data_IF_283712302087
#
_entry.id   IF_283712302087
#
_cell.length_a   1.000
_cell.length_b   1.000
_cell.length_c   1.000
_cell.angle_alpha   90.00
_cell.angle_beta   90.00
_cell.angle_gamma   90.00
#
_symmetry.space_group_name_H-M   'P 1'
#
loop_
_entity.id
_entity.type
_entity.pdbx_description
1 polymer ?
#
# COMPACT_ATOMS: atom_id res chain seq x y z
N UNK A 1 -45.91 8.40 -4.85
CA UNK A 1 -45.68 7.78 -3.72
C UNK A 1 -44.49 7.01 -3.53
N UNK A 2 -43.27 7.74 -2.75
CA UNK A 2 -42.48 6.51 -2.87
C UNK A 2 -42.14 5.23 -1.79
N UNK A 3 -42.25 4.30 -3.02
CA UNK A 3 -42.31 2.97 -2.31
C UNK A 3 -40.99 2.44 -1.66
N UNK A 4 -41.24 1.21 -0.22
CA UNK A 4 -39.88 0.81 0.05
C UNK A 4 -38.74 -0.07 -1.19
N UNK A 5 -39.37 -0.59 -2.00
CA UNK A 5 -38.83 -1.38 -3.06
C UNK A 5 -37.63 -0.47 -3.96
N UNK A 6 -38.24 0.54 -4.13
CA UNK A 6 -37.87 1.83 -5.06
C UNK A 6 -36.52 2.34 -3.88
N UNK A 7 -36.66 2.62 -2.78
CA UNK A 7 -35.64 2.68 -1.99
C UNK A 7 -34.40 1.64 -1.55
N UNK A 8 -34.99 0.35 -2.09
CA UNK A 8 -34.08 -0.32 -1.40
C UNK A 8 -33.44 -0.89 -2.97
N UNK A 9 -34.01 -0.48 -3.87
CA UNK A 9 -33.43 -0.73 -5.83
C UNK A 9 -32.44 0.48 -5.68
N UNK A 10 -32.96 1.51 -5.26
CA UNK A 10 -31.77 2.85 -5.71
C UNK A 10 -30.66 2.66 -4.82
N UNK A 11 -31.20 1.84 -3.20
CA UNK A 11 -29.57 1.55 -2.63
C UNK A 11 -28.85 0.22 -3.08
N UNK A 12 -29.38 -0.55 -3.52
CA UNK A 12 -28.35 -1.28 -4.44
C UNK A 12 -27.79 -1.01 -5.47
N UNK A 13 -28.02 -0.14 -6.24
CA UNK A 13 -27.55 0.68 -7.42
C UNK A 13 -26.00 1.25 -7.11
N UNK A 14 -26.76 1.92 -6.19
CA UNK A 14 -25.84 3.29 -5.42
C UNK A 14 -25.10 3.10 -4.33
N UNK A 15 -25.18 2.17 -3.48
CA UNK A 15 -24.27 2.16 -2.23
C UNK A 15 -24.87 2.97 -1.05
N UNK A 16 -25.67 3.88 -1.35
CA UNK A 16 -25.72 4.67 -0.29
C UNK A 16 -27.06 4.81 0.63
N UNK A 17 -26.84 5.62 1.21
CA UNK A 17 -27.55 5.37 2.88
C UNK A 17 -29.29 5.55 2.75
N UNK A 18 -29.45 4.24 3.60
CA UNK A 18 -31.59 4.28 3.05
C UNK A 18 -32.19 5.34 3.03
N UNK A 19 -31.93 6.40 4.34
CA UNK A 19 -32.79 7.67 4.05
C UNK A 19 -32.29 8.65 3.29
N UNK A 20 -31.27 8.64 2.62
CA UNK A 20 -30.60 9.00 1.37
C UNK A 20 -30.96 8.87 0.35
N UNK A 21 -31.16 7.51 -0.11
CA UNK A 21 -31.82 7.08 -1.31
C UNK A 21 -33.16 7.45 -1.29
N UNK A 22 -34.01 7.36 -0.04
CA UNK A 22 -35.20 7.78 0.06
C UNK A 22 -35.79 9.35 -0.17
N UNK A 23 -34.40 10.16 0.52
CA UNK A 23 -34.52 11.84 0.09
C UNK A 23 -34.06 11.80 -1.42
N UNK A 24 -33.42 10.82 -2.38
CA UNK A 24 -33.13 11.52 -3.51
C UNK A 24 -34.25 11.38 -4.23
N UNK A 25 -34.79 10.15 -3.82
CA UNK A 25 -36.56 9.52 -4.75
C UNK A 25 -37.40 10.75 -4.32
N UNK A 26 -37.48 11.54 -2.99
CA UNK A 26 -38.53 12.17 -3.11
C UNK A 26 -38.35 13.50 -3.79
N UNK A 27 -36.59 14.04 -4.15
CA UNK A 27 -36.51 15.02 -4.68
C UNK A 27 -36.66 15.22 -6.31
N UNK A 28 -36.68 13.94 -6.76
CA UNK A 28 -36.80 13.43 -8.02
C UNK A 28 -37.93 13.11 -8.45
N UNK A 29 -39.40 13.32 -7.42
CA UNK A 29 -40.45 12.74 -8.05
C UNK A 29 -40.59 11.27 -8.35
N UNK A 30 -39.48 10.54 -7.31
CA UNK A 30 -39.71 8.80 -8.01
C UNK A 30 -38.90 8.22 -9.39
N UNK A 31 -38.11 9.54 -9.60
CA UNK A 31 -37.39 9.04 -11.05
C UNK A 31 -36.05 8.66 -10.63
N UNK A 32 -36.02 7.50 -11.17
CA UNK A 32 -35.18 6.72 -10.45
C UNK A 32 -33.35 6.98 -10.89
N UNK A 33 -33.08 7.52 -12.63
CA UNK A 33 -31.94 8.24 -13.16
C UNK A 33 -31.82 8.93 -12.43
N UNK A 34 -32.70 10.35 -12.41
CA UNK A 34 -32.41 11.57 -11.77
C UNK A 34 -32.31 11.25 -10.61
N UNK A 35 -32.51 10.35 -9.43
CA UNK A 35 -32.20 9.99 -8.06
C UNK A 35 -30.44 9.83 -7.84
N UNK A 36 -30.16 8.67 -9.17
CA UNK A 36 -28.95 8.21 -8.61
C UNK A 36 -28.05 9.34 -9.37
N UNK A 37 -28.08 10.55 -10.35
CA UNK A 37 -27.76 11.63 -10.39
C UNK A 37 -27.66 12.58 -9.52
N UNK A 38 -28.96 12.92 -9.19
CA UNK A 38 -28.86 13.51 -7.50
C UNK A 38 -27.72 13.37 -6.23
N UNK A 39 -27.64 11.66 -5.89
CA UNK A 39 -26.46 11.10 -4.86
C UNK A 39 -25.44 11.29 -5.39
N UNK A 40 -25.31 11.09 -6.85
CA UNK A 40 -23.92 11.14 -7.39
C UNK A 40 -23.32 12.79 -7.43
N UNK A 41 -24.22 13.88 -7.34
CA UNK A 41 -24.00 15.22 -7.25
C UNK A 41 -23.58 15.27 -5.98
N UNK A 42 -24.35 14.95 -4.87
CA UNK A 42 -24.13 15.13 -3.41
C UNK A 42 -22.84 14.12 -2.96
N UNK A 43 -22.57 13.11 -3.74
CA UNK A 43 -21.41 12.65 -3.06
C UNK A 43 -20.34 13.23 -3.36
N UNK A 44 -19.97 13.63 -5.05
CA UNK A 44 -18.74 14.92 -5.29
C UNK A 44 -18.59 15.82 -4.51
N UNK A 45 -20.16 16.37 -4.22
CA UNK A 45 -19.92 17.94 -2.80
C UNK A 45 -19.51 17.48 -1.36
N UNK A 46 -19.54 16.50 -0.94
CA UNK A 46 -19.18 15.70 -0.08
C UNK A 46 -17.95 15.23 0.38
N UNK A 47 -17.21 14.75 -0.78
CA UNK A 47 -15.99 14.76 -1.01
C UNK A 47 -15.33 16.39 -1.10
N UNK A 48 -15.67 17.00 -1.99
CA UNK A 48 -15.12 18.02 -2.14
C UNK A 48 -14.63 19.11 -0.42
N UNK A 49 -15.89 19.22 0.00
CA UNK A 49 -15.58 19.59 1.72
C UNK A 49 -14.51 18.97 2.54
N UNK A 50 -14.46 18.01 2.16
CA UNK A 50 -13.44 17.06 2.63
C UNK A 50 -11.79 16.60 2.43
N UNK A 51 -11.76 17.01 0.95
CA UNK A 51 -10.36 16.76 0.37
C UNK A 51 -9.09 17.14 1.30
N UNK A 52 -9.35 18.42 1.99
CA UNK A 52 -8.98 19.55 2.59
C UNK A 52 -7.80 18.62 4.17
N UNK A 53 -8.99 17.68 4.34
CA UNK A 53 -8.80 16.70 5.52
C UNK A 53 -7.71 15.57 5.33
N UNK A 54 -6.71 15.80 6.62
CA UNK A 54 -5.55 14.89 6.26
C UNK A 54 -5.92 13.06 6.91
N UNK A 55 -5.30 12.29 5.26
CA UNK A 55 -6.02 11.00 5.68
C UNK A 55 -4.59 10.48 5.47
N UNK A 56 -3.94 9.70 7.01
CA UNK A 56 -2.91 9.24 7.30
C UNK A 56 -3.48 8.12 7.63
N UNK A 57 -4.60 7.67 7.78
CA UNK A 57 -4.78 6.39 8.42
C UNK A 57 -5.46 5.42 7.44
N UNK A 58 -5.68 4.49 6.76
CA UNK A 58 -6.13 3.40 6.41
C UNK A 58 -5.43 2.28 6.03
N UNK A 59 -5.58 1.71 5.01
CA UNK A 59 -5.46 0.40 4.47
C UNK A 59 -3.81 0.26 3.69
N UNK A 60 -3.30 -0.61 3.42
CA UNK A 60 -2.24 -1.43 2.72
C UNK A 60 -2.97 -2.59 2.33
N UNK A 61 -3.56 -3.27 1.11
CA UNK A 61 -3.26 -4.43 0.60
C UNK A 61 -2.66 -4.68 -0.48
N UNK A 62 -2.82 -6.13 -0.81
CA UNK A 62 -2.11 -7.12 -1.98
C UNK A 62 -2.85 -7.79 -2.68
N UNK A 63 -3.03 -7.87 -3.74
CA UNK A 63 -3.58 -8.75 -4.66
C UNK A 63 -2.72 -9.74 -5.59
N UNK A 64 -2.85 -11.00 -5.55
CA UNK A 64 -2.11 -11.62 -6.33
C UNK A 64 -2.79 -13.12 -7.08
N UNK A 65 -2.61 -13.00 -8.47
CA UNK A 65 -2.96 -14.01 -9.16
C UNK A 65 -3.39 -15.33 -8.63
N UNK A 66 -4.25 -16.54 -8.73
CA UNK A 66 -3.68 -17.87 -8.48
C UNK A 66 -2.72 -18.17 -9.09
N UNK A 67 -1.76 -18.05 -10.14
CA UNK A 67 -0.84 -18.41 -11.13
C UNK A 67 0.76 -17.91 -10.54
N UNK A 68 0.49 -16.66 -9.50
CA UNK A 68 1.21 -16.03 -9.03
C UNK A 68 2.54 -15.32 -10.22
N UNK A 69 1.30 -14.74 -11.19
CA UNK A 69 1.99 -14.24 -12.69
C UNK A 69 1.96 -12.45 -12.66
N UNK A 70 0.91 -11.92 -11.80
CA UNK A 70 0.52 -10.75 -11.92
C UNK A 70 0.19 -10.69 -10.45
N UNK A 71 0.39 -9.26 -9.85
CA UNK A 71 -0.02 -8.81 -8.07
C UNK A 71 -0.59 -7.50 -8.49
N UNK A 72 -0.94 -6.67 -7.52
CA UNK A 72 -0.64 -5.78 -7.06
C UNK A 72 -0.49 -4.97 -5.73
N UNK A 73 -0.40 -3.68 -5.17
CA UNK A 73 0.01 -3.76 -3.66
C UNK A 73 -0.68 -1.88 -4.17
N UNK A 74 -1.76 -1.62 -2.92
CA UNK A 74 -2.47 -0.94 -3.29
C UNK A 74 -2.35 0.04 -1.66
N UNK A 75 -2.56 1.38 -1.61
CA UNK A 75 -2.60 2.07 -0.61
C UNK A 75 -3.78 2.63 -0.41
N UNK A 76 -4.50 2.71 0.35
CA UNK A 76 -5.94 4.00 -0.03
C UNK A 76 -6.27 4.55 1.65
N UNK A 77 -6.11 5.60 1.97
CA UNK A 77 -6.03 6.16 3.00
C UNK A 77 -7.33 6.53 3.57
N UNK A 78 -7.60 6.90 4.72
CA UNK A 78 -8.93 7.39 5.46
C UNK A 78 -8.57 8.33 6.47
N UNK A 79 -9.16 9.12 7.02
CA UNK A 79 -8.87 10.29 8.66
C UNK A 79 -8.26 8.93 9.92
N UNK A 80 -9.58 8.25 10.03
CA UNK A 80 -9.39 7.46 10.93
C UNK A 80 -8.89 5.84 10.95
N UNK A 81 -8.95 5.18 12.08
CA UNK A 81 -8.78 3.93 12.49
C UNK A 81 -10.05 2.93 12.08
N UNK A 82 -10.95 3.54 12.93
CA UNK A 82 -12.86 3.38 12.59
C UNK A 82 -12.91 2.96 11.22
N UNK A 83 -12.95 3.89 10.45
CA UNK A 83 -13.10 3.70 8.95
C UNK A 83 -12.05 2.60 8.35
N UNK A 84 -10.77 2.93 8.48
CA UNK A 84 -10.15 1.61 7.83
C UNK A 84 -10.11 0.16 8.57
N UNK A 85 -11.29 0.19 9.83
CA UNK A 85 -11.43 -1.18 9.99
C UNK A 85 -13.17 -1.38 9.85
N UNK A 86 -13.63 -0.53 9.17
CA UNK A 86 -14.92 -0.85 8.43
C UNK A 86 -15.35 -1.88 7.15
N UNK A 87 -16.42 -2.88 7.30
CA UNK A 87 -16.50 -3.72 5.78
C UNK A 87 -16.70 -3.11 4.60
N UNK A 88 -17.05 -2.12 4.66
CA UNK A 88 -17.03 -1.68 3.38
C UNK A 88 -15.90 -0.64 2.44
N UNK A 89 -15.30 -0.05 4.00
CA UNK A 89 -13.67 0.37 3.61
C UNK A 89 -13.02 -0.81 2.98
N UNK A 90 -13.04 -2.08 3.81
CA UNK A 90 -12.02 -3.51 3.30
C UNK A 90 -12.41 -3.84 1.90
N UNK A 91 -13.61 -3.97 2.23
CA UNK A 91 -13.89 -4.88 0.74
C UNK A 91 -13.99 -3.73 -0.48
N UNK A 92 -14.39 -2.40 -0.74
CA UNK A 92 -13.55 -1.10 -1.42
C UNK A 92 -12.11 -1.68 -1.45
N UNK A 93 -11.20 -1.00 -0.83
CA UNK A 93 -9.63 -1.46 -0.81
C UNK A 93 -9.13 -2.79 -1.31
N UNK A 94 -9.73 -4.15 -1.05
CA UNK A 94 -9.88 -5.03 -1.66
C UNK A 94 -9.97 -5.41 -3.32
N UNK A 95 -11.41 -4.60 -3.22
CA UNK A 95 -11.53 -4.63 -4.78
C UNK A 95 -10.77 -3.62 -5.87
N UNK A 96 -9.90 -2.86 -5.16
CA UNK A 96 -9.06 -2.11 -5.89
C UNK A 96 -8.05 -2.55 -5.98
N UNK A 97 -7.39 -3.10 -5.23
CA UNK A 97 -6.33 -4.36 -5.27
C UNK A 97 -6.16 -5.52 -6.31
N UNK A 98 -8.08 -5.82 -6.25
CA UNK A 98 -7.84 -6.66 -7.86
C UNK A 98 -8.01 -5.95 -9.08
N UNK A 99 -8.38 -4.72 -8.95
CA UNK A 99 -8.30 -4.05 -9.85
C UNK A 99 -6.68 -3.63 -10.20
N UNK A 100 -6.35 -3.01 -9.75
CA UNK A 100 -4.66 -2.22 -9.91
C UNK A 100 -4.11 -3.85 -10.39
N UNK A 101 -4.53 -4.99 -10.30
CA UNK A 101 -3.75 -6.17 -10.70
C UNK A 101 -4.05 -6.32 -12.42
N UNK A 102 -5.55 -6.54 -12.21
CA UNK A 102 -6.33 -7.21 -13.08
C UNK A 102 -6.73 -5.95 -14.57
N UNK A 103 -6.38 -5.16 -14.49
CA UNK A 103 -6.47 -4.01 -15.26
C UNK A 103 -5.31 -3.56 -15.74
N UNK A 104 -4.87 -2.92 -17.34
CA UNK A 104 -4.14 -2.44 -17.73
C UNK A 104 -3.89 -0.97 -17.45
N UNK A 105 -3.64 -0.86 -15.90
CA UNK A 105 -3.73 0.73 -15.44
C UNK A 105 -2.32 0.86 -15.15
N UNK A 106 -1.83 2.11 -15.39
CA UNK A 106 -0.02 2.43 -14.93
C UNK A 106 0.21 3.49 -14.17
N UNK A 107 -1.31 4.01 -14.15
CA UNK A 107 -1.21 5.10 -12.96
C UNK A 107 -2.71 5.27 -12.10
N UNK A 108 -2.59 6.22 -10.73
CA UNK A 108 -3.61 6.43 -9.84
C UNK A 108 -4.47 7.22 -10.73
N UNK A 109 -4.80 7.57 -12.03
CA UNK A 109 -5.79 8.33 -12.26
C UNK A 109 -6.85 7.83 -13.42
N UNK A 110 -5.96 6.10 -13.98
CA UNK A 110 -6.03 5.80 -15.06
C UNK A 110 -7.18 4.31 -13.75
N UNK A 111 -6.69 4.37 -12.93
CA UNK A 111 -7.37 3.53 -11.78
C UNK A 111 -8.61 3.92 -11.13
N UNK A 112 -8.95 5.61 -10.90
CA UNK A 112 -10.01 6.38 -10.81
C UNK A 112 -10.52 6.20 -11.37
N UNK A 113 -10.57 6.01 -13.11
CA UNK A 113 -11.51 6.32 -13.95
C UNK A 113 -11.88 4.26 -14.90
N UNK A 114 -11.45 3.84 -14.21
CA UNK A 114 -11.44 1.96 -14.10
C UNK A 114 -13.49 2.07 -13.57
N UNK A 115 -13.73 0.79 -13.98
CA UNK A 115 -15.19 0.50 -13.68
C UNK A 115 -14.90 -0.05 -12.42
N UNK A 116 -15.39 -0.09 -11.47
CA UNK A 116 -15.48 -0.60 -10.60
C UNK A 116 -16.12 -1.91 -10.22
N UNK A 117 -17.51 -0.79 -10.74
CA UNK A 117 -18.15 -2.38 -11.24
C UNK A 117 -19.38 -1.87 -12.57
N UNK A 118 -20.30 -2.87 -12.42
CA UNK A 118 -21.39 -2.35 -13.95
C UNK A 118 -21.68 -0.57 -14.19
N UNK A 119 -21.88 0.01 -12.85
CA UNK A 119 -22.92 1.00 -12.88
C UNK A 119 -21.95 2.03 -12.35
N UNK A 120 -20.57 1.93 -12.18
CA UNK A 120 -19.84 2.87 -12.00
C UNK A 120 -18.32 2.56 -11.86
N UNK A 121 -17.83 3.79 -12.12
CA UNK A 121 -15.83 3.85 -11.87
C UNK A 121 -15.99 4.08 -10.56
N UNK A 122 -14.30 3.92 -9.91
CA UNK A 122 -13.53 3.32 -8.87
C UNK A 122 -13.85 4.67 -8.60
N UNK A 123 -13.67 5.99 -8.64
CA UNK A 123 -13.83 7.41 -8.54
C UNK A 123 -15.44 7.90 -7.94
N UNK A 124 -16.66 7.23 -8.71
CA UNK A 124 -17.50 7.44 -8.09
C UNK A 124 -17.87 6.42 -7.18
N UNK A 125 -17.47 5.16 -6.83
CA UNK A 125 -17.54 4.35 -5.70
C UNK A 125 -16.97 5.10 -4.37
N UNK A 126 -15.73 5.49 -4.85
CA UNK A 126 -14.80 6.24 -3.52
C UNK A 126 -15.98 7.53 -2.99
N UNK A 127 -16.38 8.68 -4.00
CA UNK A 127 -17.35 9.59 -3.49
C UNK A 127 -18.24 9.06 -2.80
N UNK A 128 -18.99 7.93 -3.36
CA UNK A 128 -20.39 7.57 -2.57
C UNK A 128 -19.66 7.00 -1.17
N UNK A 129 -18.66 6.49 -0.67
CA UNK A 129 -18.27 6.20 0.45
C UNK A 129 -17.95 7.33 1.27
N UNK A 130 -17.07 8.00 0.85
CA UNK A 130 -17.14 9.40 1.38
C UNK A 130 -18.04 9.99 1.86
N UNK A 131 -19.72 9.92 1.01
CA UNK A 131 -20.30 10.37 1.65
C UNK A 131 -21.48 9.48 2.48
N UNK A 132 -20.90 8.40 2.64
CA UNK A 132 -21.60 7.42 3.76
C UNK A 132 -20.86 7.30 4.63
N UNK A 133 -19.86 7.35 4.87
CA UNK A 133 -18.35 7.07 6.21
C UNK A 133 -18.32 8.35 6.49
N UNK A 134 -18.44 9.52 5.78
CA UNK A 134 -17.94 10.68 6.24
C UNK A 134 -16.96 11.19 6.69
N UNK A 135 -15.93 10.29 5.96
CA UNK A 135 -14.56 10.92 6.46
C UNK A 135 -13.91 10.91 4.40
N UNK A 136 -12.90 12.32 4.43
CA UNK A 136 -11.93 11.89 3.48
C UNK A 136 -11.61 10.19 2.77
N UNK A 137 -11.19 10.24 2.17
CA UNK A 137 -10.32 9.11 1.58
C UNK A 137 -9.71 9.25 0.26
N UNK A 138 -8.85 8.56 0.06
CA UNK A 138 -8.00 9.03 -1.37
C UNK A 138 -7.22 7.05 -1.56
N UNK A 139 -7.23 7.02 -2.70
CA UNK A 139 -6.57 5.88 -3.40
C UNK A 139 -4.66 6.43 -3.73
N UNK A 140 -4.16 6.53 -2.54
CA UNK A 140 -2.63 7.28 -2.80
C UNK A 140 -1.72 7.29 -3.99
N UNK A 141 -1.55 5.24 -3.66
CA UNK A 141 -0.76 4.86 -4.35
C UNK A 141 -0.72 3.31 -4.87
N UNK A 142 -0.32 3.12 -5.76
CA UNK A 142 -0.10 1.49 -6.42
C UNK A 142 1.00 0.83 -7.39
N UNK A 143 1.27 -0.15 -6.78
CA UNK A 143 2.51 -0.55 -7.71
C UNK A 143 1.45 -2.18 -8.51
N UNK A 144 2.24 -2.41 -9.87
CA UNK A 144 1.49 -3.62 -10.03
C UNK A 144 2.83 -4.32 -10.73
N UNK A 145 3.32 -5.85 -10.37
CA UNK A 145 4.62 -6.44 -10.51
C UNK A 145 3.61 -7.56 -11.88
N UNK A 146 4.59 -7.60 -12.20
CA UNK A 146 4.17 -9.18 -13.69
C UNK A 146 5.43 -10.06 -13.61
N UNK A 147 5.04 -10.89 -13.83
CA UNK A 147 6.88 -11.65 -14.16
C UNK A 147 6.51 -13.03 -15.41
N UNK A 148 7.44 -13.05 -16.21
CA UNK A 148 7.08 -13.95 -17.24
C UNK A 148 7.59 -15.44 -16.50
N UNK A 149 9.22 -15.56 -15.91
CA UNK A 149 9.55 -16.72 -15.63
C UNK A 149 10.27 -16.12 -13.84
N UNK A 150 9.21 -17.33 -13.19
CA UNK A 150 9.81 -16.99 -12.23
C UNK A 150 7.75 -17.16 -11.35
N UNK A 151 7.91 -16.46 -10.21
CA UNK A 151 6.63 -15.71 -9.28
C UNK A 151 6.63 -14.66 -8.57
N UNK A 152 5.48 -14.21 -8.76
CA UNK A 152 5.12 -13.36 -7.30
C UNK A 152 4.40 -13.22 -6.38
N UNK A 153 5.16 -12.66 -5.18
CA UNK A 153 3.75 -13.27 -3.54
C UNK A 153 4.12 -11.97 -2.80
N UNK A 154 3.02 -11.85 -1.79
CA UNK A 154 2.78 -10.69 -0.80
C UNK A 154 2.71 -11.24 0.52
N UNK A 155 3.12 -10.17 1.49
CA UNK A 155 2.67 -10.44 2.69
C UNK A 155 2.21 -8.71 3.26
N UNK A 156 1.27 -9.16 3.78
CA UNK A 156 0.47 -7.85 4.84
C UNK A 156 0.64 -8.24 5.96
N UNK A 157 0.72 -6.99 7.10
CA UNK A 157 0.74 -7.47 7.99
C UNK A 157 0.16 -6.06 8.81
N UNK A 158 0.18 -6.56 10.26
CA UNK A 158 -0.55 -5.24 11.23
C UNK A 158 -1.87 -4.95 10.79
N UNK A 159 -3.15 -6.38 10.24
CA UNK A 159 -4.21 -5.34 9.69
C UNK A 159 -4.05 -4.91 8.44
N UNK A 160 -3.28 -4.63 7.72
CA UNK A 160 -3.10 -3.71 6.68
C UNK A 160 -2.31 -2.46 6.71
N UNK A 161 -1.59 -2.28 8.21
CA UNK A 161 -0.57 -1.45 8.42
C UNK A 161 0.77 -1.14 7.13
N UNK A 162 1.54 -2.69 6.79
CA UNK A 162 1.95 -2.92 6.29
C UNK A 162 1.69 -3.93 4.94
N UNK A 163 1.82 -3.60 3.63
CA UNK A 163 1.80 -4.36 2.39
C UNK A 163 3.13 -4.46 1.39
N UNK A 164 3.63 -5.91 1.30
CA UNK A 164 4.64 -6.14 0.70
C UNK A 164 4.48 -6.70 -0.74
N UNK A 165 5.21 -6.54 -1.72
CA UNK A 165 5.05 -7.80 -2.72
C UNK A 165 6.50 -8.10 -3.12
N UNK A 166 7.10 -9.20 -3.76
CA UNK A 166 8.52 -9.43 -3.73
C UNK A 166 7.96 -10.33 -5.25
N UNK A 167 9.10 -10.21 -6.44
CA UNK A 167 9.04 -10.92 -7.49
C UNK A 167 10.52 -11.70 -7.57
N UNK A 168 10.22 -13.10 -7.60
CA UNK A 168 11.47 -14.22 -7.92
C UNK A 168 11.09 -14.36 -9.62
N UNK A 169 12.50 -14.20 -9.37
CA UNK A 169 12.30 -15.10 -11.04
C UNK A 169 13.40 -16.19 -11.08
N UNK A 170 13.09 -16.98 -11.54
CA UNK A 170 13.97 -18.54 -11.57
C UNK A 170 13.73 -19.18 -13.27
N UNK A 171 14.30 -20.17 -13.41
CA UNK A 171 14.46 -21.02 -14.74
C UNK A 171 13.43 -22.18 -14.68
N UNK A 172 12.91 -22.11 -13.31
CA UNK A 172 11.56 -23.33 -13.08
C UNK A 172 10.55 -22.52 -12.69
N UNK A 173 9.50 -23.12 -12.78
CA UNK A 173 7.90 -22.55 -12.68
C UNK A 173 7.99 -23.85 -11.45
N UNK A 174 8.18 -23.65 -10.22
CA UNK A 174 7.24 -24.98 -8.72
C UNK A 174 6.88 -24.30 -7.82
N UNK A 175 5.53 -24.64 -7.73
CA UNK A 175 4.75 -24.06 -6.65
C UNK A 175 5.64 -23.69 -4.84
N UNK A 176 6.64 -24.68 -4.97
CA UNK A 176 7.67 -24.21 -3.67
C UNK A 176 7.88 -22.55 -3.78
N UNK A 177 8.18 -22.03 -5.01
CA UNK A 177 8.94 -20.40 -5.34
C UNK A 177 7.61 -19.81 -4.93
N UNK A 178 6.33 -19.83 -4.65
CA UNK A 178 5.17 -19.08 -3.88
C UNK A 178 5.13 -18.97 -2.35
N UNK A 179 5.69 -19.74 -1.75
CA UNK A 179 6.44 -19.60 -0.57
C UNK A 179 7.69 -19.42 -0.25
N UNK A 180 8.42 -19.60 -1.07
CA UNK A 180 10.05 -18.85 -1.17
C UNK A 180 9.82 -17.11 -1.04
N UNK A 181 8.82 -16.37 -2.04
CA UNK A 181 8.51 -15.17 -2.53
C UNK A 181 7.96 -15.05 -0.99
N UNK A 182 6.90 -15.34 -0.49
CA UNK A 182 6.23 -15.16 0.71
C UNK A 182 7.24 -14.47 1.86
N UNK A 183 7.82 -15.67 2.03
CA UNK A 183 9.21 -16.35 3.01
C UNK A 183 10.13 -14.74 2.79
N UNK A 184 10.30 -14.16 1.20
CA UNK A 184 10.99 -13.44 1.33
C UNK A 184 10.50 -12.27 1.92
N UNK A 185 8.91 -12.14 1.52
CA UNK A 185 8.31 -10.46 2.03
C UNK A 185 7.71 -10.35 3.12
N UNK A 186 7.73 -11.17 3.77
CA UNK A 186 7.58 -10.99 5.50
C UNK A 186 9.37 -10.75 5.83
N UNK A 187 10.09 -10.91 5.24
CA UNK A 187 11.52 -10.99 5.87
C UNK A 187 11.47 -9.22 5.37
N UNK A 188 10.99 -8.80 4.36
CA UNK A 188 11.26 -7.18 3.41
C UNK A 188 10.26 -6.63 4.46
N UNK A 189 9.15 -6.65 4.94
CA UNK A 189 8.25 -6.39 5.62
C UNK A 189 8.26 -5.76 7.28
N UNK A 190 9.34 -6.83 7.84
CA UNK A 190 9.79 -6.46 9.01
C UNK A 190 11.11 -5.68 9.29
N UNK A 191 11.84 -5.64 8.25
CA UNK A 191 13.04 -4.97 8.33
C UNK A 191 13.62 -4.15 7.47
N UNK A 192 12.45 -3.61 6.46
CA UNK A 192 12.49 -2.25 5.90
C UNK A 192 13.99 -2.31 4.71
N UNK A 193 14.23 -3.87 4.13
CA UNK A 193 15.01 -2.81 3.09
C UNK A 193 15.20 -1.56 2.34
N UNK A 194 15.97 -0.63 2.09
CA UNK A 194 15.94 0.66 1.22
C UNK A 194 16.24 0.21 -0.19
N UNK A 195 17.25 -1.50 -0.63
CA UNK A 195 18.04 -1.19 -1.65
C UNK A 195 17.50 -2.99 -2.05
N UNK A 196 17.59 -3.26 -3.31
CA UNK A 196 17.68 -4.41 -3.71
C UNK A 196 19.17 -5.18 -3.57
N UNK A 197 19.92 -4.52 -3.98
CA UNK A 197 21.30 -4.72 -3.69
C UNK A 197 21.88 -3.67 -4.16
N UNK A 198 23.47 -3.85 -4.17
CA UNK A 198 24.76 -3.07 -3.88
C UNK A 198 24.36 -1.77 -5.33
N UNK A 199 24.27 -2.37 -6.34
CA UNK A 199 24.16 -1.43 -7.65
C UNK A 199 23.05 -0.98 -7.58
N UNK A 200 22.39 -0.89 -6.94
CA UNK A 200 20.54 -0.20 -6.63
C UNK A 200 20.68 1.11 -5.77
N UNK A 201 22.09 1.29 -4.86
CA UNK A 201 22.44 1.79 -3.89
C UNK A 201 22.88 3.46 -5.30
N UNK A 202 22.41 4.65 -5.30
CA UNK A 202 22.34 5.76 -5.81
C UNK A 202 23.83 6.05 -4.79
N UNK A 203 24.58 6.94 -5.86
CA UNK A 203 25.93 7.49 -5.57
C UNK A 203 25.74 8.28 -4.77
N UNK A 204 24.96 9.36 -4.51
CA UNK A 204 25.17 10.10 -4.01
C UNK A 204 24.40 9.95 -2.52
N UNK A 205 23.52 9.05 -2.30
CA UNK A 205 22.93 8.37 -0.94
C UNK A 205 24.19 7.61 -0.49
N UNK A 206 24.83 6.74 -1.07
CA UNK A 206 26.41 6.50 -0.75
C UNK A 206 27.71 7.20 -0.11
N UNK A 207 27.93 8.06 -1.16
CA UNK A 207 29.04 9.48 -0.81
C UNK A 207 28.88 9.95 0.77
N UNK A 208 27.41 10.49 0.77
CA UNK A 208 26.62 11.10 1.38
C UNK A 208 26.90 10.02 3.02
N UNK A 209 26.97 8.86 3.10
CA UNK A 209 26.92 7.82 4.03
C UNK A 209 28.80 7.68 4.23
N UNK A 210 29.18 7.73 3.15
CA UNK A 210 30.88 7.72 3.48
C UNK A 210 31.20 8.81 4.12
N UNK A 211 30.89 9.91 3.95
CA UNK A 211 31.17 11.33 4.17
C UNK A 211 30.81 11.00 6.14
N UNK A 212 29.94 10.72 6.66
CA UNK A 212 29.09 10.61 7.95
C UNK A 212 30.05 9.87 8.21
N UNK A 213 30.08 8.73 7.73
CA UNK A 213 31.04 7.77 8.50
C UNK A 213 32.53 7.98 8.98
N UNK A 214 33.07 8.96 8.17
CA UNK A 214 34.28 10.03 7.68
C UNK A 214 34.50 10.61 8.81
N UNK A 215 33.77 11.54 9.32
CA UNK A 215 33.37 12.33 10.00
C UNK A 215 32.92 11.84 11.73
N UNK A 216 32.63 10.32 11.52
CA UNK A 216 32.24 10.18 13.19
C UNK A 216 33.51 9.37 13.27
N UNK A 217 34.36 8.77 12.45
CA UNK A 217 35.92 7.89 12.50
C UNK A 217 36.83 9.01 12.80
N UNK A 218 36.85 10.03 12.57
CA UNK A 218 37.59 11.47 12.79
C UNK A 218 37.16 12.08 14.26
N UNK A 219 36.35 11.88 14.52
CA UNK A 219 35.42 12.62 16.08
C UNK A 219 35.93 11.35 17.04
N UNK A 220 36.21 9.73 16.43
CA UNK A 220 36.55 9.08 17.59
C UNK A 220 38.07 9.08 17.78
N UNK A 221 39.01 10.17 17.67
CA UNK A 221 40.18 10.58 17.58
C UNK A 221 41.13 8.94 16.68
N UNK A 222 40.69 8.42 15.62
CA UNK A 222 41.12 7.39 14.66
C UNK A 222 42.37 8.39 13.91
N UNK A 223 43.89 7.93 13.72
CA UNK A 223 44.44 8.66 12.26
C UNK A 223 44.02 7.75 11.38
N UNK A 224 44.23 8.59 10.24
CA UNK A 224 43.96 9.00 8.32
C UNK A 224 43.57 7.22 7.97
N UNK A 225 44.79 6.49 7.92
CA UNK A 225 44.63 5.40 7.44
C UNK A 225 43.89 4.09 8.23
N UNK A 226 43.37 4.27 9.48
CA UNK A 226 42.69 3.34 10.40
C UNK A 226 41.15 4.39 9.43
N UNK A 227 40.95 5.71 9.42
CA UNK A 227 39.75 6.06 9.19
C UNK A 227 39.14 5.46 7.84
N UNK A 228 40.13 5.30 7.21
CA UNK A 228 39.91 4.97 5.74
C UNK A 228 38.97 3.59 5.85
N UNK A 229 40.26 2.33 6.83
CA UNK A 229 39.83 1.08 7.09
C UNK A 229 38.34 0.87 7.39
N UNK A 230 38.11 2.01 8.20
CA UNK A 230 36.46 2.48 9.45
C UNK A 230 35.90 2.23 8.14
N UNK A 231 35.80 3.12 7.44
CA UNK A 231 35.00 3.50 6.47
C UNK A 231 34.59 2.77 5.13
N UNK A 232 35.25 1.27 4.75
CA UNK A 232 34.91 0.51 4.49
C UNK A 232 34.45 -0.20 5.07
N UNK A 233 34.59 -0.63 6.47
CA UNK A 233 34.02 -2.07 7.13
C UNK A 233 32.45 -0.49 7.44
N UNK A 234 32.16 -0.11 7.26
CA UNK A 234 30.69 0.48 8.11
C UNK A 234 30.20 0.66 6.70
N UNK A 235 30.85 0.84 5.75
CA UNK A 235 29.84 0.44 4.35
C UNK A 235 29.71 -0.67 4.17
N UNK A 236 30.35 -1.99 4.05
CA UNK A 236 29.84 -3.01 4.26
C UNK A 236 28.84 -3.57 4.94
N UNK A 237 29.13 -3.24 6.42
CA UNK A 237 27.88 -3.23 6.91
C UNK A 237 26.71 -2.52 6.58
N UNK A 238 26.45 -1.07 6.23
CA UNK A 238 25.42 -0.39 5.52
C UNK A 238 24.56 -1.18 4.24
N UNK A 239 25.75 -2.15 3.15
CA UNK A 239 25.02 -2.87 2.60
C UNK A 239 24.11 -4.03 3.03
N UNK A 240 24.88 -4.91 3.83
CA UNK A 240 23.99 -6.20 4.52
C UNK A 240 23.10 -5.46 5.74
N UNK A 241 22.63 -4.43 5.83
CA UNK A 241 21.89 -3.49 6.75
C UNK A 241 20.64 -3.18 5.74
N UNK A 242 20.95 -2.03 4.82
CA UNK A 242 20.32 -2.09 3.45
C UNK A 242 19.86 -2.50 2.45
N UNK A 243 20.60 -3.32 1.70
CA UNK A 243 20.34 -4.39 0.57
C UNK A 243 20.24 -5.65 0.61
N UNK A 244 18.77 -5.66 0.53
CA UNK A 244 17.36 -7.23 0.38
C UNK A 244 18.61 -8.02 0.61
N UNK A 245 19.10 -8.43 -0.55
CA UNK A 245 19.88 -10.11 -1.29
C UNK A 245 21.17 -9.76 -0.09
N UNK A 246 21.60 -8.99 0.19
CA UNK A 246 22.53 -8.99 1.71
C UNK A 246 22.53 -9.37 2.82
N UNK A 247 21.05 -9.29 3.32
CA UNK A 247 20.50 -9.02 4.85
C UNK A 247 20.53 -10.40 4.74
N UNK A 248 20.98 -10.92 6.67
CA UNK A 248 20.66 -11.78 7.35
C UNK A 248 18.74 -12.35 7.47
N UNK A 249 19.03 -13.55 6.92
CA UNK A 249 16.90 -13.97 6.76
C UNK A 249 16.64 -13.64 8.48
N UNK A 250 15.44 -13.37 8.31
CA UNK A 250 14.82 -13.20 9.62
C UNK A 250 14.49 -14.76 10.32
N UNK A 251 14.27 -15.38 9.43
CA UNK A 251 13.72 -16.82 9.79
C UNK A 251 14.91 -17.57 10.16
N UNK A 252 15.83 -17.40 9.01
CA UNK A 252 17.05 -18.11 9.68
C UNK A 252 18.75 -17.31 9.67
N UNK A 253 18.85 -16.79 10.75
CA UNK A 253 19.98 -15.55 10.48
C UNK A 253 21.31 -15.74 10.11
N UNK A 254 21.40 -17.53 10.25
CA UNK A 254 22.53 -18.10 9.73
C UNK A 254 22.90 -18.42 7.91
N UNK A 255 21.62 -17.73 7.16
CA UNK A 255 21.69 -17.56 6.06
C UNK A 255 21.24 -16.37 5.57
N UNK A 256 22.24 -15.45 4.79
CA UNK A 256 21.55 -14.31 3.67
C UNK A 256 20.47 -14.62 2.70
N UNK A 257 19.75 -13.71 2.59
CA UNK A 257 18.25 -13.97 1.50
C UNK A 257 18.79 -14.64 0.12
N UNK A 258 19.83 -14.20 0.20
CA UNK A 258 20.55 -15.03 -1.44
C UNK A 258 21.19 -16.49 -1.01
N UNK A 259 21.58 -16.69 -0.19
CA UNK A 259 22.19 -18.14 0.60
C UNK A 259 20.81 -19.04 0.40
N UNK A 260 19.85 -18.09 1.54
CA UNK A 260 18.39 -19.13 1.34
C UNK A 260 17.62 -19.30 -0.41
N UNK A 261 17.63 -18.31 -1.05
CA UNK A 261 17.06 -18.11 -2.57
C UNK A 261 18.32 -19.51 -2.92
N UNK A 262 19.32 -19.57 -2.98
CA UNK A 262 20.29 -20.58 -3.60
C UNK A 262 19.68 -21.86 -3.18
N UNK A 263 19.42 -22.14 -2.05
CA UNK A 263 19.36 -23.34 -1.32
C UNK A 263 18.01 -23.92 -1.76
N UNK A 264 16.94 -22.87 -2.32
CA UNK A 264 15.65 -22.81 -3.02
C UNK A 264 15.56 -23.25 -4.25
N UNK A 265 16.32 -22.89 -4.76
CA UNK A 265 16.94 -23.21 -6.08
C UNK A 265 17.44 -24.66 -6.49
N UNK A 266 18.29 -24.74 -5.54
CA UNK A 266 19.49 -26.18 -5.59
C UNK A 266 17.90 -27.63 -4.98
N UNK A 267 16.92 -27.42 -4.53
CA UNK A 267 15.96 -27.99 -4.26
C UNK A 267 15.03 -28.24 -5.42
N UNK A 268 15.13 -27.57 -6.25
CA UNK A 268 14.12 -27.02 -7.04
C UNK A 268 14.85 -27.74 -8.67
N UNK A 269 16.08 -27.89 -8.80
CA UNK A 269 17.08 -28.14 -9.69
C UNK A 269 16.81 -26.98 -11.07
N UNK A 270 16.45 -25.77 -10.34
CA UNK A 270 16.91 -24.65 -11.07
C UNK A 270 18.16 -24.10 -10.92
N UNK A 271 18.80 -23.55 -11.98
CA UNK A 271 19.56 -22.65 -12.60
C UNK A 271 19.86 -21.66 -11.73
N UNK A 272 18.98 -20.93 -11.22
CA UNK A 272 18.87 -19.67 -10.54
C UNK A 272 17.47 -19.05 -9.73
N UNK A 273 17.25 -18.88 -8.92
CA UNK A 273 16.25 -18.06 -7.78
C UNK A 273 16.68 -16.93 -7.82
N UNK A 274 16.51 -15.76 -7.91
CA UNK A 274 16.49 -14.37 -7.76
C UNK A 274 15.61 -13.57 -7.51
N UNK A 275 15.36 -12.27 -6.49
CA UNK A 275 14.77 -11.15 -6.29
C UNK A 275 14.74 -10.35 -7.62
N UNK A 276 14.21 -9.88 -8.31
CA UNK A 276 13.75 -9.33 -9.35
C UNK A 276 13.34 -8.08 -9.15
N UNK A 277 12.68 -7.84 -7.97
CA UNK A 277 11.89 -6.40 -7.67
C UNK A 277 11.55 -6.66 -6.20
N UNK A 278 11.29 -5.62 -5.69
CA UNK A 278 10.05 -5.91 -4.31
C UNK A 278 10.08 -4.28 -4.03
N UNK A 279 8.34 -4.46 -3.08
CA UNK A 279 8.00 -2.85 -3.07
C UNK A 279 7.58 -3.35 -1.50
N UNK A 280 7.70 -2.41 -0.74
CA UNK A 280 7.14 -2.12 0.54
C UNK A 280 6.43 -0.83 0.81
N UNK A 281 4.89 -0.61 1.19
CA UNK A 281 4.20 0.41 1.49
C UNK A 281 4.20 -0.13 3.13
N UNK A 282 4.12 1.46 3.18
CA UNK A 282 3.72 1.58 5.09
C UNK A 282 2.65 2.58 5.29
N UNK A 283 1.40 2.42 5.50
CA UNK A 283 0.30 3.30 5.70
C UNK A 283 0.53 4.57 6.45
N UNK A 284 0.69 5.82 5.27
CA UNK A 284 0.78 7.00 5.96
C UNK A 284 1.48 7.22 5.82
N UNK A 285 2.81 6.37 5.13
CA UNK A 285 4.22 7.14 5.30
C UNK A 285 4.43 8.06 4.63
N UNK A 286 5.32 8.93 5.26
CA UNK A 286 5.35 10.49 4.79
C UNK A 286 4.15 11.29 4.60
N UNK A 287 3.15 11.24 5.59
CA UNK A 287 1.99 12.16 5.58
C UNK A 287 2.37 12.43 7.14
N UNK A 288 2.65 13.98 7.11
CA UNK A 288 2.65 14.52 8.61
C UNK A 288 1.36 14.48 9.54
N UNK A 289 0.91 13.43 10.50
CA UNK A 289 -0.43 13.68 10.95
C UNK A 289 -0.06 15.16 12.32
N UNK A 290 -1.03 15.47 12.43
CA UNK A 290 -1.22 16.44 13.04
C UNK A 290 -1.92 15.96 14.77
N UNK A 291 -0.50 16.20 15.58
CA UNK A 291 -1.04 15.86 16.99
C UNK A 291 -2.14 17.00 17.32
N UNK A 292 -3.11 16.18 17.86
CA UNK A 292 -3.79 17.40 18.42
C UNK A 292 -4.08 16.76 19.42
N UNK A 293 -4.17 17.64 20.75
CA UNK A 293 -4.12 17.66 22.26
C UNK A 293 -6.03 17.72 22.27
N UNK A 294 -6.26 16.51 22.66
CA UNK A 294 -8.10 16.24 23.22
C UNK A 294 -8.04 17.40 24.65
N UNK A 295 -7.16 17.39 25.32
CA UNK A 295 -7.21 18.09 26.57
C UNK A 295 -7.55 19.73 26.13
N UNK A 296 -6.69 20.48 24.65
CA UNK A 296 -6.96 21.67 25.03
C UNK A 296 -8.25 21.79 23.90
N UNK A 297 -8.11 20.92 23.12
CA UNK A 297 -9.46 20.90 21.89
C UNK A 297 -10.82 21.03 22.96
N UNK A 298 -10.57 20.25 23.98
CA UNK A 298 -11.63 20.14 25.01
C UNK A 298 -12.24 21.73 25.72
N UNK A 299 -10.54 22.31 26.03
CA UNK A 299 -10.76 23.51 26.75
C UNK A 299 -11.34 24.44 25.76
N UNK A 300 -11.09 24.23 24.44
CA UNK A 300 -11.00 25.63 23.84
C UNK A 300 -12.69 25.47 23.26
N UNK A 301 -13.33 24.66 23.24
CA UNK A 301 -14.61 24.40 22.69
C UNK A 301 -15.56 25.25 24.20
N UNK A 302 -15.23 24.29 25.65
CA UNK A 302 -15.45 24.72 26.73
C UNK A 302 -15.71 26.75 26.68
N UNK A 303 -14.39 27.49 26.72
CA UNK A 303 -14.25 28.77 26.52
C UNK A 303 -15.14 29.51 25.32
N UNK A 304 -15.31 29.11 24.24
CA UNK A 304 -15.80 29.19 23.31
C UNK A 304 -17.72 29.99 23.08
N UNK A 305 -18.11 29.74 24.45
CA UNK A 305 -19.69 29.91 24.69
C UNK A 305 -19.48 31.18 25.31
#
# INVERSE_FOLDING_TARGET
MISAKMVKELREITGAGMMECKKALTETNGNMEEAVEYLRKKGLAAAAKKAGRVAAEGLVKTFVTEDGKVASVVEVNCETDFVAANEEFIAFVDRIAELAATTNVSNVEELLAAKFNENMTVEEARTALIAKLGENMSVRRFERFTVENGVINGYVHGGGRIGVLVELESDKSEASLIEAAKDVAMHVAAVNPLFLNKDAVDHESLEKEKEIFRVQAINEGKPENIVEKMVVGRINKYYKENCLVDQQWVKNPDLTITQFLNEEAKKIGAAKVTVAKFVRFERGEGIEKKEENFAEEVAKQMNSK
#
